data_IF_475319482680
#
_entry.id   IF_475319482680
#
_cell.length_a   1.000
_cell.length_b   1.000
_cell.length_c   1.000
_cell.angle_alpha   90.00
_cell.angle_beta   90.00
_cell.angle_gamma   90.00
#
_symmetry.space_group_name_H-M   'P 1'
#
loop_
_entity.id
_entity.type
_entity.pdbx_description
1 polymer ?
#
# COMPACT_ATOMS: atom_id res chain seq x y z
N UNK A 1 11.68 40.35 20.77
CA UNK A 1 10.06 40.21 20.66
C UNK A 1 10.12 40.56 18.75
N UNK A 2 9.47 39.25 18.31
CA UNK A 2 9.24 39.36 17.17
C UNK A 2 7.74 38.94 16.71
N UNK A 3 7.32 39.76 15.49
CA UNK A 3 6.23 40.21 15.05
C UNK A 3 5.13 38.74 15.61
N UNK A 4 5.26 37.63 15.13
CA UNK A 4 4.36 36.65 15.36
C UNK A 4 3.96 36.38 16.89
N UNK A 5 5.28 36.84 17.61
CA UNK A 5 4.93 36.60 19.28
C UNK A 5 4.33 37.90 19.61
N UNK A 6 4.65 39.13 19.31
CA UNK A 6 3.43 40.30 19.98
C UNK A 6 2.17 40.15 19.63
N UNK A 7 1.88 39.45 18.10
CA UNK A 7 0.22 39.04 17.86
C UNK A 7 -0.07 37.73 18.86
N UNK A 8 0.27 36.83 19.31
CA UNK A 8 0.29 35.71 19.57
C UNK A 8 0.08 36.50 21.15
N UNK A 9 0.50 37.15 21.73
CA UNK A 9 0.43 37.68 23.11
C UNK A 9 -0.54 38.71 23.26
N UNK A 10 -1.15 39.10 22.38
CA UNK A 10 -2.35 40.45 21.98
C UNK A 10 -3.31 39.27 21.82
N UNK A 11 -3.33 38.37 20.85
CA UNK A 11 -4.60 37.46 21.28
C UNK A 11 -4.59 36.60 22.39
N UNK A 12 -3.89 36.07 22.81
CA UNK A 12 -3.98 35.49 24.14
C UNK A 12 -4.96 36.78 25.55
N UNK A 13 -4.50 37.67 25.29
CA UNK A 13 -4.82 38.91 25.84
C UNK A 13 -6.15 39.11 25.92
N UNK A 14 -7.13 38.67 24.64
CA UNK A 14 -8.60 39.17 24.60
C UNK A 14 -8.44 40.50 23.69
N UNK A 15 -7.18 40.93 22.94
CA UNK A 15 -7.55 42.40 21.87
C UNK A 15 -7.96 41.43 20.56
N UNK A 16 -8.79 42.55 20.07
CA UNK A 16 -9.46 41.76 18.72
C UNK A 16 -8.64 42.10 17.54
N UNK A 17 -8.43 40.86 16.68
CA UNK A 17 -7.53 40.48 15.94
C UNK A 17 -7.18 41.69 14.79
N UNK A 18 -8.15 42.36 14.52
CA UNK A 18 -8.29 43.61 13.72
C UNK A 18 -7.19 44.61 14.54
N UNK A 19 -7.72 45.33 15.45
CA UNK A 19 -6.72 45.89 16.75
C UNK A 19 -5.52 45.20 16.90
N UNK A 20 -5.17 43.91 17.12
CA UNK A 20 -3.59 43.48 16.92
C UNK A 20 -2.66 43.69 15.99
N UNK A 21 -3.30 43.37 14.91
CA UNK A 21 -2.76 43.45 13.80
C UNK A 21 -2.51 45.04 13.44
N UNK A 22 -3.54 45.62 14.08
CA UNK A 22 -2.88 47.01 13.51
C UNK A 22 -2.12 47.77 14.53
N UNK A 23 -2.00 47.28 15.92
CA UNK A 23 -0.92 47.66 16.79
C UNK A 23 0.06 47.00 16.57
N UNK A 24 1.02 45.44 15.81
CA UNK A 24 1.74 44.88 15.41
C UNK A 24 2.35 45.90 14.33
N UNK A 25 1.20 46.24 13.79
CA UNK A 25 2.15 47.54 12.42
C UNK A 25 2.21 48.22 12.81
N UNK A 26 1.48 49.38 13.68
CA UNK A 26 2.39 50.42 14.20
C UNK A 26 3.34 50.12 15.16
N UNK A 27 3.83 48.79 16.01
CA UNK A 27 4.79 48.99 16.69
C UNK A 27 6.16 48.21 15.76
N UNK A 28 5.84 47.43 14.57
CA UNK A 28 7.08 47.58 13.78
C UNK A 28 7.60 48.69 13.02
N UNK A 29 5.99 49.72 13.21
CA UNK A 29 6.52 51.41 12.46
C UNK A 29 7.73 51.82 13.53
N UNK A 30 7.29 51.82 14.42
CA UNK A 30 8.34 52.12 16.18
C UNK A 30 9.28 51.54 16.25
N UNK A 31 9.71 50.48 15.74
CA UNK A 31 10.95 49.43 15.80
C UNK A 31 10.89 48.76 17.70
N UNK A 32 9.84 49.35 17.89
CA UNK A 32 9.45 48.23 19.36
C UNK A 32 10.04 46.79 19.12
N UNK A 33 9.23 46.31 17.85
CA UNK A 33 9.49 45.26 17.38
C UNK A 33 10.20 44.55 16.28
N UNK A 34 10.76 43.48 16.19
CA UNK A 34 11.64 43.16 15.02
C UNK A 34 10.74 42.33 14.23
N UNK A 35 11.31 42.37 12.89
CA UNK A 35 10.72 41.35 12.01
C UNK A 35 11.85 40.49 11.76
N UNK A 36 11.18 38.76 12.23
CA UNK A 36 12.47 37.67 11.59
C UNK A 36 11.34 37.21 10.79
N UNK A 37 11.73 36.81 9.63
CA UNK A 37 10.84 36.13 8.42
C UNK A 37 11.28 34.56 8.56
N UNK A 38 10.23 33.62 8.46
CA UNK A 38 10.09 32.10 8.09
C UNK A 38 11.24 31.26 8.59
N UNK A 39 11.82 31.74 10.00
CA UNK A 39 12.55 30.51 11.00
C UNK A 39 11.97 30.54 11.58
N UNK A 40 11.34 29.14 11.95
CA UNK A 40 10.86 28.69 13.32
C UNK A 40 12.01 28.54 14.79
N UNK A 41 11.79 29.58 15.53
CA UNK A 41 13.08 29.48 16.13
C UNK A 41 11.97 29.53 17.74
N UNK A 42 12.04 28.25 18.12
CA UNK A 42 11.68 27.72 19.57
C UNK A 42 10.54 28.76 19.89
N UNK A 43 9.34 28.94 20.55
CA UNK A 43 8.66 29.58 21.10
C UNK A 43 8.61 29.47 22.26
N UNK A 44 10.39 29.56 23.25
CA UNK A 44 10.18 29.81 23.92
C UNK A 44 10.24 31.35 24.02
N UNK A 45 9.19 32.10 25.00
CA UNK A 45 8.66 33.24 25.91
C UNK A 45 9.28 33.96 26.76
N UNK A 46 11.05 34.87 25.96
CA UNK A 46 11.37 35.35 27.22
C UNK A 46 11.18 37.08 26.81
N UNK A 47 9.44 37.68 27.18
CA UNK A 47 9.61 38.67 27.80
C UNK A 47 10.70 39.35 29.12
N UNK A 48 12.08 40.35 28.69
CA UNK A 48 12.37 40.18 30.23
C UNK A 48 12.09 41.42 30.54
N UNK A 49 11.02 41.96 30.45
CA UNK A 49 10.32 42.72 31.84
C UNK A 49 8.97 42.31 31.72
N UNK A 50 8.47 42.81 33.42
CA UNK A 50 7.05 42.90 33.68
C UNK A 50 6.08 43.98 33.66
N UNK A 51 7.52 45.18 33.21
CA UNK A 51 6.39 46.57 33.15
C UNK A 51 6.16 46.77 31.69
N UNK A 52 7.46 46.26 30.72
CA UNK A 52 7.09 46.24 29.21
C UNK A 52 6.09 45.70 28.17
N UNK A 53 5.61 44.19 29.30
CA UNK A 53 4.23 43.63 29.24
C UNK A 53 3.17 44.50 29.61
N UNK A 54 3.15 45.42 30.61
CA UNK A 54 1.93 46.36 31.21
C UNK A 54 1.75 47.48 30.18
N UNK A 55 3.39 47.87 30.15
CA UNK A 55 2.83 49.34 28.48
C UNK A 55 2.59 48.79 27.44
N UNK A 56 3.07 47.38 27.02
CA UNK A 56 2.62 47.01 25.50
C UNK A 56 0.79 46.35 26.20
N UNK A 57 0.56 46.15 26.84
CA UNK A 57 -1.38 45.84 26.97
C UNK A 57 -1.95 47.10 27.01
N UNK A 58 -1.61 48.27 27.62
CA UNK A 58 -1.92 49.78 27.88
C UNK A 58 -1.83 49.86 26.58
N UNK A 59 -0.74 50.26 25.63
CA UNK A 59 -1.13 50.32 24.08
C UNK A 59 -1.43 49.91 23.20
N UNK A 60 -2.42 48.65 23.25
CA UNK A 60 -3.04 47.81 22.87
C UNK A 60 -4.31 48.02 23.58
N UNK A 61 -4.75 48.93 24.48
CA UNK A 61 -5.96 49.68 24.53
C UNK A 61 -6.56 48.73 25.95
N UNK A 62 -5.84 47.94 26.26
CA UNK A 62 -6.04 46.63 27.27
C UNK A 62 -6.41 47.62 28.74
N UNK A 63 -7.27 47.74 29.57
CA UNK A 63 -7.74 48.33 30.41
C UNK A 63 -6.27 47.75 31.49
N UNK A 64 -5.92 48.84 32.72
CA UNK A 64 -4.81 48.43 33.47
C UNK A 64 -4.99 47.37 34.55
N UNK A 65 -6.47 46.94 35.15
CA UNK A 65 -6.86 46.19 35.88
C UNK A 65 -6.45 44.96 35.07
N UNK A 66 -7.09 44.98 33.77
CA UNK A 66 -6.98 43.51 33.03
C UNK A 66 -5.81 43.37 32.95
N UNK A 67 -5.01 44.22 31.95
CA UNK A 67 -3.89 44.16 32.37
C UNK A 67 -3.15 43.36 33.30
N UNK A 68 -2.85 44.44 34.52
CA UNK A 68 -2.51 43.45 35.58
C UNK A 68 -2.84 41.99 35.82
N UNK A 69 -4.19 41.67 35.63
CA UNK A 69 -4.53 39.84 35.70
C UNK A 69 -3.75 39.21 34.69
N UNK A 70 -3.94 39.61 33.38
CA UNK A 70 -3.50 38.95 32.10
C UNK A 70 -1.45 38.93 32.11
N UNK A 71 -0.52 39.91 32.39
CA UNK A 71 0.47 40.03 33.06
C UNK A 71 0.66 38.72 34.69
N UNK A 72 -0.22 38.66 35.04
CA UNK A 72 -0.44 38.00 36.57
C UNK A 72 -0.30 36.08 35.45
N UNK A 73 -1.57 36.12 34.66
CA UNK A 73 -1.20 34.83 34.08
C UNK A 73 -0.35 34.38 33.36
N UNK A 74 0.06 35.21 32.64
CA UNK A 74 1.27 35.28 31.75
C UNK A 74 3.24 34.61 32.86
N UNK A 75 3.03 35.48 33.93
CA UNK A 75 4.23 35.01 35.04
C UNK A 75 3.56 33.66 35.58
N UNK A 76 2.66 32.66 35.56
CA UNK A 76 2.00 31.59 36.33
C UNK A 76 2.65 30.69 35.48
N UNK A 77 2.31 30.99 33.80
CA UNK A 77 2.91 30.12 32.76
C UNK A 77 4.25 30.02 32.35
N UNK A 78 4.93 31.47 32.97
CA UNK A 78 6.08 31.49 32.59
C UNK A 78 6.39 32.22 30.83
N UNK A 79 5.62 32.37 30.29
CA UNK A 79 5.71 33.72 28.93
C UNK A 79 6.28 34.75 29.55
N UNK A 80 6.53 35.10 30.30
CA UNK A 80 7.38 36.58 30.53
C UNK A 80 7.99 35.91 32.14
N UNK A 81 9.61 36.61 32.13
CA UNK A 81 10.50 36.84 33.00
C UNK A 81 10.13 38.22 34.10
N UNK A 82 10.28 37.90 35.25
CA UNK A 82 10.30 39.17 36.34
C UNK A 82 11.92 39.34 36.45
N UNK A 83 11.61 40.58 35.64
CA UNK A 83 13.17 40.66 35.80
C UNK A 83 12.90 42.53 36.47
N UNK A 84 12.18 42.52 37.29
CA UNK A 84 12.12 43.90 38.16
C UNK A 84 13.00 43.71 39.45
N UNK A 85 13.92 44.70 39.74
CA UNK A 85 14.70 44.62 40.64
C UNK A 85 13.65 45.84 41.69
N UNK A 86 12.84 45.31 42.03
CA UNK A 86 11.38 45.74 42.95
C UNK A 86 10.69 45.30 43.42
N UNK A 87 10.39 44.86 44.90
CA UNK A 87 9.82 43.78 45.59
C UNK A 87 8.39 44.04 45.41
N UNK A 88 7.27 43.78 44.51
CA UNK A 88 5.95 43.99 44.52
C UNK A 88 5.78 42.21 45.11
N UNK A 89 5.88 41.92 46.42
CA UNK A 89 5.63 40.57 46.33
C UNK A 89 3.83 40.48 46.50
N UNK A 90 3.31 40.64 45.63
CA UNK A 90 1.67 39.79 45.32
C UNK A 90 1.45 38.45 45.91
N UNK A 91 1.30 38.66 47.21
CA UNK A 91 1.22 37.31 48.33
C UNK A 91 -0.17 36.50 47.55
N UNK A 92 -0.29 35.85 47.22
CA UNK A 92 -1.07 34.43 47.05
C UNK A 92 -2.09 34.87 48.28
N UNK A 93 -3.73 34.66 48.30
CA UNK A 93 -4.02 34.78 48.93
C UNK A 93 -4.14 33.26 49.27
N UNK A 94 -3.88 32.78 50.16
CA UNK A 94 -3.95 31.53 50.49
C UNK A 94 -5.37 30.90 51.25
N UNK A 95 -6.18 31.47 51.14
CA UNK A 95 -7.62 31.48 50.99
C UNK A 95 -8.04 30.39 50.14
N UNK A 96 -7.35 30.65 49.14
CA UNK A 96 -7.97 29.34 47.75
C UNK A 96 -7.24 28.08 47.88
N UNK A 97 -6.17 27.92 48.79
CA UNK A 97 -5.08 27.00 48.31
C UNK A 97 -5.78 25.95 49.57
N UNK A 98 -6.85 26.30 50.83
CA UNK A 98 -7.66 25.74 51.59
C UNK A 98 -8.42 24.45 51.47
N UNK A 99 -9.59 25.24 50.57
CA UNK A 99 -10.60 24.37 49.83
C UNK A 99 -9.89 22.95 48.94
N UNK A 100 -8.74 22.66 48.87
CA UNK A 100 -8.08 21.50 47.83
C UNK A 100 -7.48 20.39 49.06
N UNK A 101 -7.01 20.83 50.18
CA UNK A 101 -6.77 20.09 51.07
C UNK A 101 -7.57 18.54 51.48
N UNK A 102 -8.78 18.54 51.59
CA UNK A 102 -10.22 17.51 51.97
C UNK A 102 -9.88 17.04 50.61
N UNK A 103 -10.06 16.89 49.79
CA UNK A 103 -10.01 15.87 48.35
C UNK A 103 -8.48 15.19 48.19
N UNK A 104 -8.08 15.16 49.00
CA UNK A 104 -6.39 14.09 48.95
C UNK A 104 -6.55 13.04 48.74
N UNK A 105 -7.74 12.70 49.97
CA UNK A 105 -7.98 10.93 49.74
C UNK A 105 -8.18 10.79 48.70
N UNK A 106 -9.30 11.16 48.01
CA UNK A 106 -9.88 10.38 46.64
C UNK A 106 -9.28 10.86 45.56
N UNK A 107 -8.54 11.54 45.44
CA UNK A 107 -7.35 11.71 44.66
C UNK A 107 -6.24 10.68 44.52
N UNK A 108 -5.92 10.37 45.50
CA UNK A 108 -4.88 9.59 45.94
C UNK A 108 -5.52 8.10 45.58
N UNK A 109 -7.13 7.40 45.86
CA UNK A 109 -7.34 6.42 45.60
C UNK A 109 -7.37 6.73 43.93
N UNK A 110 -8.25 7.41 43.26
CA UNK A 110 -8.16 7.76 41.85
C UNK A 110 -6.53 7.51 41.14
N UNK A 111 -5.25 8.20 41.83
CA UNK A 111 -3.94 7.52 41.38
C UNK A 111 -3.82 5.98 41.47
N UNK A 112 -4.22 5.43 42.39
CA UNK A 112 -3.80 4.36 42.99
C UNK A 112 -4.74 3.36 41.65
N UNK A 113 -6.14 3.95 41.33
CA UNK A 113 -6.34 3.00 40.47
C UNK A 113 -5.89 3.45 38.86
N UNK A 114 -5.18 4.59 38.66
CA UNK A 114 -5.04 4.57 37.37
C UNK A 114 -3.61 4.06 36.97
N UNK A 115 -2.61 4.27 38.58
CA UNK A 115 -1.53 2.92 38.34
C UNK A 115 -1.69 1.66 38.01
N UNK A 116 -2.89 1.08 38.57
CA UNK A 116 -3.22 -0.31 38.94
C UNK A 116 -3.49 -0.28 37.03
N UNK A 117 -4.66 0.50 36.50
CA UNK A 117 -4.94 0.30 35.02
C UNK A 117 -3.64 0.53 34.07
N UNK A 118 -2.87 1.55 34.14
CA UNK A 118 -1.23 1.40 33.55
C UNK A 118 -0.59 -0.02 33.67
N UNK A 119 -0.66 -0.35 34.50
CA UNK A 119 0.15 -1.73 34.88
C UNK A 119 -0.36 -2.71 34.23
N UNK A 120 -1.89 -2.59 33.93
CA UNK A 120 -2.29 -3.83 33.38
C UNK A 120 -2.25 -3.34 32.02
N UNK A 121 -2.14 -2.62 30.89
CA UNK A 121 -2.22 -1.69 29.80
C UNK A 121 -0.72 -2.31 29.31
N UNK A 122 0.26 -1.70 30.20
CA UNK A 122 1.63 -2.24 29.95
C UNK A 122 1.70 -3.99 29.98
N UNK A 123 1.04 -4.98 30.63
CA UNK A 123 0.86 -6.03 30.38
C UNK A 123 0.21 -6.54 29.14
N UNK A 124 -0.81 -5.87 28.51
CA UNK A 124 -1.84 -6.41 27.65
C UNK A 124 -0.36 -5.69 26.45
N UNK A 125 0.37 -4.83 26.50
CA UNK A 125 1.22 -3.98 25.21
C UNK A 125 2.46 -5.25 25.64
N UNK A 126 2.94 -5.57 26.41
CA UNK A 126 4.48 -6.44 26.29
C UNK A 126 3.31 -7.72 25.68
N UNK A 127 2.38 -8.09 25.81
CA UNK A 127 1.73 -9.34 25.51
C UNK A 127 1.51 -9.30 23.73
N UNK A 128 1.41 -8.26 23.69
CA UNK A 128 0.87 -7.88 21.57
C UNK A 128 2.14 -8.02 21.26
N UNK A 129 3.15 -7.28 22.11
CA UNK A 129 4.63 -7.03 21.43
C UNK A 129 5.30 -8.59 21.17
N UNK A 130 5.20 -9.46 22.68
CA UNK A 130 5.80 -10.64 22.35
C UNK A 130 4.85 -11.17 20.79
N UNK A 131 3.74 -11.31 20.82
CA UNK A 131 2.93 -11.90 19.11
C UNK A 131 3.12 -11.62 17.95
N UNK A 132 3.30 -10.21 18.21
CA UNK A 132 3.88 -9.63 17.22
C UNK A 132 5.47 -10.08 16.86
N UNK A 133 6.20 -10.18 17.69
CA UNK A 133 7.39 -10.94 17.48
C UNK A 133 7.51 -12.00 16.94
N UNK A 134 7.04 -12.60 17.35
CA UNK A 134 6.46 -14.51 16.89
C UNK A 134 5.67 -14.36 15.60
N UNK A 135 5.16 -13.48 15.06
CA UNK A 135 4.63 -13.54 13.58
C UNK A 135 5.49 -12.96 12.55
N UNK A 136 6.33 -11.88 13.15
CA UNK A 136 7.17 -11.43 12.16
C UNK A 136 8.34 -12.73 12.01
N UNK A 137 8.91 -13.01 13.21
CA UNK A 137 9.92 -14.51 12.87
C UNK A 137 9.33 -15.54 11.67
N UNK A 138 7.82 -15.60 12.18
CA UNK A 138 7.32 -16.86 10.88
C UNK A 138 6.73 -16.63 9.79
N UNK A 139 7.06 -15.18 9.10
CA UNK A 139 6.81 -14.70 8.09
C UNK A 139 8.10 -14.50 7.54
N UNK A 140 8.98 -14.45 8.40
CA UNK A 140 10.75 -14.56 8.17
C UNK A 140 10.92 -15.77 7.74
N UNK A 141 10.38 -17.07 8.33
CA UNK A 141 10.49 -18.43 8.02
C UNK A 141 10.16 -18.72 6.87
N UNK A 142 8.84 -18.22 6.63
CA UNK A 142 8.25 -18.51 5.34
C UNK A 142 8.93 -17.78 4.07
N UNK A 143 9.17 -16.68 4.18
CA UNK A 143 9.91 -16.05 3.12
C UNK A 143 11.06 -16.91 2.85
N UNK A 144 12.01 -17.15 3.49
CA UNK A 144 13.22 -17.70 3.35
C UNK A 144 12.96 -19.23 2.92
N UNK A 145 11.96 -20.02 3.03
CA UNK A 145 11.70 -21.18 2.50
C UNK A 145 11.37 -21.09 1.17
N UNK A 146 10.27 -20.13 0.99
CA UNK A 146 9.69 -19.66 -0.58
C UNK A 146 10.78 -19.21 -1.28
N UNK A 147 11.53 -18.52 -0.74
CA UNK A 147 12.75 -17.97 -1.61
C UNK A 147 14.16 -19.11 -2.17
N UNK A 148 13.93 -20.22 -1.31
CA UNK A 148 14.63 -21.16 -1.47
C UNK A 148 13.90 -22.13 -2.61
N UNK A 149 12.68 -22.46 -2.06
CA UNK A 149 11.64 -23.35 -3.64
C UNK A 149 11.79 -22.74 -5.19
N UNK A 150 11.85 -21.03 -4.96
CA UNK A 150 11.32 -20.13 -5.95
C UNK A 150 13.47 -20.61 -6.69
N UNK A 151 14.63 -20.35 -6.10
CA UNK A 151 15.54 -20.84 -6.65
C UNK A 151 15.65 -22.12 -7.07
N UNK A 152 15.39 -23.11 -6.48
CA UNK A 152 15.23 -24.41 -7.17
C UNK A 152 14.37 -24.34 -8.45
N UNK A 153 13.13 -24.02 -8.39
CA UNK A 153 12.15 -23.32 -9.62
C UNK A 153 13.20 -23.31 -10.93
N UNK A 154 14.00 -21.91 -10.40
CA UNK A 154 14.44 -21.17 -11.61
C UNK A 154 15.64 -22.40 -12.13
N UNK A 155 16.14 -23.19 -11.66
CA UNK A 155 17.38 -24.30 -11.35
C UNK A 155 16.77 -25.38 -12.57
N UNK A 156 15.64 -25.79 -12.21
CA UNK A 156 14.88 -26.75 -12.86
C UNK A 156 14.41 -25.82 -14.41
N UNK A 157 14.18 -25.36 -14.12
CA UNK A 157 13.58 -24.41 -15.36
C UNK A 157 14.11 -23.90 -16.15
N UNK A 158 15.52 -23.88 -15.95
CA UNK A 158 17.13 -23.46 -16.74
C UNK A 158 17.68 -24.46 -17.16
N UNK A 159 17.43 -26.05 -16.71
CA UNK A 159 17.91 -27.17 -16.88
C UNK A 159 16.83 -27.76 -18.01
N UNK A 160 15.80 -27.39 -18.04
CA UNK A 160 14.57 -28.07 -18.62
C UNK A 160 14.46 -27.18 -19.82
N UNK A 161 15.04 -25.88 -20.37
CA UNK A 161 15.15 -25.12 -20.81
C UNK A 161 16.21 -25.59 -22.17
N UNK A 162 17.55 -26.13 -21.29
CA UNK A 162 18.77 -26.61 -21.81
C UNK A 162 18.53 -28.16 -22.65
N UNK A 163 17.40 -28.59 -21.92
CA UNK A 163 17.46 -30.01 -22.94
C UNK A 163 16.21 -29.84 -23.89
N UNK A 164 15.54 -28.70 -23.64
CA UNK A 164 14.83 -28.31 -24.90
C UNK A 164 15.56 -27.65 -25.78
N UNK A 165 16.18 -27.16 -25.63
CA UNK A 165 17.57 -26.83 -27.25
C UNK A 165 18.07 -27.94 -27.73
N UNK A 166 18.59 -28.84 -26.74
CA UNK A 166 19.48 -30.29 -27.15
C UNK A 166 18.35 -30.44 -28.24
N UNK A 167 17.00 -31.29 -27.84
CA UNK A 167 16.46 -31.90 -28.59
C UNK A 167 15.75 -31.16 -29.21
N UNK A 168 15.60 -30.45 -29.53
CA UNK A 168 15.25 -29.29 -30.79
C UNK A 168 16.73 -28.89 -32.01
N UNK A 169 17.68 -29.30 -31.27
CA UNK A 169 19.13 -29.34 -32.15
C UNK A 169 18.69 -30.80 -32.73
N UNK A 170 18.75 -31.71 -32.24
CA UNK A 170 18.65 -33.47 -32.29
C UNK A 170 17.73 -33.32 -33.34
N UNK A 171 16.07 -32.91 -32.96
CA UNK A 171 15.19 -33.12 -34.18
C UNK A 171 15.54 -32.30 -35.88
N UNK A 172 15.86 -31.38 -35.74
CA UNK A 172 16.70 -30.47 -36.57
C UNK A 172 17.52 -31.88 -37.36
N UNK A 173 18.64 -31.89 -36.74
CA UNK A 173 19.67 -33.08 -37.37
C UNK A 173 18.82 -33.84 -38.11
N UNK A 174 18.11 -35.16 -37.22
CA UNK A 174 16.96 -35.75 -37.95
C UNK A 174 16.51 -35.71 -39.11
N UNK A 175 15.87 -34.24 -38.83
CA UNK A 175 14.99 -34.04 -40.00
C UNK A 175 16.22 -33.49 -41.68
N UNK A 176 17.13 -33.21 -41.45
CA UNK A 176 18.21 -33.35 -41.96
C UNK A 176 18.65 -34.25 -42.91
N UNK A 177 18.83 -35.51 -42.03
CA UNK A 177 18.80 -36.69 -42.37
C UNK A 177 17.78 -37.32 -43.01
N UNK A 178 16.43 -37.15 -42.76
CA UNK A 178 15.52 -37.75 -43.48
C UNK A 178 14.66 -36.83 -44.86
N UNK A 179 15.14 -36.07 -44.75
CA UNK A 179 15.53 -34.74 -46.38
C UNK A 179 16.90 -35.47 -47.00
N UNK A 180 17.71 -35.78 -46.63
CA UNK A 180 18.62 -36.35 -47.41
C UNK A 180 18.85 -37.90 -47.76
N UNK A 181 17.78 -38.37 -46.89
CA UNK A 181 17.50 -39.83 -47.16
C UNK A 181 16.30 -39.69 -48.29
N UNK A 182 15.29 -38.99 -48.46
CA UNK A 182 14.22 -38.46 -49.37
C UNK A 182 14.81 -38.26 -50.52
N UNK A 183 15.69 -36.92 -50.45
CA UNK A 183 16.23 -36.91 -51.53
C UNK A 183 17.52 -38.06 -52.42
N UNK A 184 17.62 -39.12 -51.77
CA UNK A 184 18.69 -40.54 -52.19
C UNK A 184 17.69 -41.28 -52.60
N UNK A 185 16.62 -41.53 -52.18
CA UNK A 185 15.42 -42.06 -52.46
C UNK A 185 14.63 -41.41 -53.83
N UNK A 186 14.26 -40.28 -53.77
CA UNK A 186 14.50 -39.61 -55.18
C UNK A 186 15.30 -39.58 -56.21
N UNK A 187 16.44 -39.69 -56.17
CA UNK A 187 17.20 -40.13 -56.95
C UNK A 187 17.44 -41.59 -57.45
N UNK A 188 17.30 -42.14 -56.40
CA UNK A 188 16.76 -44.28 -56.66
C UNK A 188 15.86 -44.41 -57.36
N UNK A 189 14.36 -43.46 -57.35
CA UNK A 189 13.24 -43.85 -58.13
C UNK A 189 13.02 -43.16 -58.99
N UNK A 190 14.22 -43.36 -59.83
CA UNK A 190 14.06 -43.63 -61.45
C UNK A 190 13.42 -43.96 -62.43
N UNK A 191 12.15 -44.79 -61.52
CA UNK A 191 11.41 -46.08 -62.42
C UNK A 191 9.85 -45.85 -61.60
N UNK A 192 9.37 -45.25 -62.68
CA UNK A 192 7.72 -44.96 -62.57
C UNK A 192 6.80 -45.42 -61.55
N UNK A 193 5.86 -44.72 -60.96
CA UNK A 193 4.86 -45.44 -60.55
C UNK A 193 3.47 -45.11 -61.29
N UNK A 194 3.19 -46.14 -61.59
CA UNK A 194 1.71 -46.19 -62.09
C UNK A 194 1.12 -45.93 -61.35
N UNK A 195 0.02 -44.56 -61.67
CA UNK A 195 -1.38 -44.14 -61.67
C UNK A 195 -2.63 -44.92 -60.99
N UNK A 196 -2.66 -45.37 -59.25
CA UNK A 196 -3.65 -45.45 -58.94
C UNK A 196 -3.94 -44.49 -57.51
N UNK A 197 -4.82 -43.40 -57.85
CA UNK A 197 -5.09 -43.00 -56.35
C UNK A 197 -7.05 -42.77 -56.58
N UNK A 198 -7.69 -44.13 -56.47
CA UNK A 198 -9.01 -43.44 -55.73
C UNK A 198 -9.37 -42.03 -55.43
N UNK A 199 -10.29 -41.20 -55.83
CA UNK A 199 -10.49 -39.83 -55.26
C UNK A 199 -11.55 -39.94 -54.18
N UNK A 200 -11.37 -40.25 -52.92
CA UNK A 200 -11.71 -40.24 -51.34
C UNK A 200 -11.76 -38.20 -51.70
N UNK A 201 -12.86 -38.06 -51.69
CA UNK A 201 -12.64 -36.38 -51.46
C UNK A 201 -12.01 -35.65 -50.58
N UNK A 202 -11.48 -34.47 -51.27
CA UNK A 202 -9.89 -34.54 -50.41
C UNK A 202 -10.20 -33.19 -48.87
N UNK A 203 -11.71 -33.25 -48.39
CA UNK A 203 -12.35 -32.59 -47.72
C UNK A 203 -12.68 -33.91 -46.26
N UNK A 204 -13.12 -34.70 -46.38
CA UNK A 204 -12.94 -35.92 -45.42
C UNK A 204 -12.05 -36.21 -44.82
N UNK A 205 -10.96 -36.41 -45.52
CA UNK A 205 -9.63 -36.57 -45.10
C UNK A 205 -9.03 -35.77 -44.08
N UNK A 206 -9.46 -34.24 -44.02
CA UNK A 206 -9.31 -33.37 -43.19
C UNK A 206 -9.86 -34.11 -41.31
N UNK A 207 -11.63 -33.65 -41.91
CA UNK A 207 -12.06 -34.21 -40.91
C UNK A 207 -11.63 -35.12 -40.03
N UNK A 208 -10.68 -36.51 -40.01
CA UNK A 208 -10.48 -37.78 -40.04
C UNK A 208 -8.97 -36.94 -38.71
N UNK A 209 -8.20 -36.68 -39.71
CA UNK A 209 -7.35 -35.70 -39.35
C UNK A 209 -7.48 -35.06 -38.35
N UNK A 210 -7.94 -34.11 -37.91
CA UNK A 210 -8.97 -32.98 -36.93
C UNK A 210 -8.75 -33.68 -36.27
N UNK A 211 -9.61 -34.74 -35.80
CA UNK A 211 -9.97 -35.35 -34.85
C UNK A 211 -8.99 -36.24 -34.07
N UNK A 212 -7.82 -36.91 -35.16
CA UNK A 212 -6.37 -37.55 -34.79
C UNK A 212 -6.80 -39.04 -34.96
N UNK A 213 -8.06 -39.35 -35.91
CA UNK A 213 -8.36 -40.69 -36.44
C UNK A 213 -7.47 -41.11 -37.57
N UNK A 214 -7.33 -42.16 -37.93
CA UNK A 214 -6.81 -43.33 -39.01
C UNK A 214 -7.89 -42.86 -40.37
N UNK A 215 -7.04 -42.70 -41.12
CA UNK A 215 -7.81 -42.45 -42.24
C UNK A 215 -8.85 -43.17 -43.00
N UNK A 216 -8.29 -44.67 -42.22
CA UNK A 216 -9.64 -45.37 -42.54
C UNK A 216 -10.81 -45.68 -42.08
N UNK A 217 -10.62 -44.52 -40.36
CA UNK A 217 -12.00 -44.86 -40.00
C UNK A 217 -13.30 -44.45 -40.31
N UNK A 218 -14.19 -45.32 -39.40
CA UNK A 218 -15.51 -45.44 -39.82
C UNK A 218 -16.10 -44.18 -40.28
N UNK A 219 -17.20 -43.66 -41.03
CA UNK A 219 -18.11 -42.46 -40.43
C UNK A 219 -18.67 -42.47 -38.81
N UNK A 220 -18.83 -44.17 -38.26
CA UNK A 220 -19.44 -44.11 -37.10
C UNK A 220 -18.74 -43.79 -36.13
N UNK A 221 -17.09 -44.15 -36.26
CA UNK A 221 -15.56 -43.66 -35.06
C UNK A 221 -16.16 -42.45 -35.23
N UNK A 222 -15.77 -41.34 -36.40
CA UNK A 222 -15.65 -40.18 -36.63
C UNK A 222 -16.92 -39.38 -35.45
N UNK A 223 -18.24 -40.00 -36.05
CA UNK A 223 -19.15 -39.20 -35.28
C UNK A 223 -19.14 -39.32 -33.46
N UNK A 224 -18.41 -40.64 -33.22
CA UNK A 224 -18.44 -40.71 -31.82
C UNK A 224 -17.44 -40.20 -30.81
N UNK A 225 -16.11 -39.87 -31.96
CA UNK A 225 -15.14 -38.67 -31.93
C UNK A 225 -15.46 -37.84 -31.45
N UNK A 226 -16.07 -36.94 -32.67
CA UNK A 226 -17.59 -35.77 -32.53
C UNK A 226 -18.22 -35.89 -30.72
N UNK A 227 -19.14 -36.50 -30.84
CA UNK A 227 -19.83 -36.46 -29.15
C UNK A 227 -18.83 -36.69 -28.16
N UNK A 228 -17.59 -37.77 -27.94
CA UNK A 228 -16.60 -37.78 -26.86
C UNK A 228 -16.27 -36.45 -26.67
N UNK A 229 -16.13 -35.71 -27.79
CA UNK A 229 -15.06 -34.00 -27.57
C UNK A 229 -16.11 -33.04 -27.18
N UNK A 230 -17.29 -32.99 -27.63
CA UNK A 230 -18.24 -32.01 -27.10
C UNK A 230 -18.55 -32.60 -25.61
N UNK A 231 -18.51 -33.92 -25.27
CA UNK A 231 -19.27 -33.97 -23.63
C UNK A 231 -17.60 -33.18 -23.17
N UNK A 232 -16.30 -33.44 -23.33
CA UNK A 232 -15.40 -33.05 -22.73
C UNK A 232 -15.16 -31.45 -22.49
N UNK A 233 -16.06 -30.84 -23.66
CA UNK A 233 -15.62 -29.47 -23.77
C UNK A 233 -16.90 -28.54 -22.89
N UNK A 234 -18.03 -29.22 -22.68
CA UNK A 234 -19.20 -28.68 -22.62
C UNK A 234 -18.89 -27.47 -21.76
N UNK A 235 -19.92 -26.74 -21.41
CA UNK A 235 -19.51 -25.92 -20.42
C UNK A 235 -19.85 -26.08 -19.05
N UNK A 236 -20.87 -26.35 -19.20
CA UNK A 236 -21.39 -26.97 -17.25
C UNK A 236 -20.54 -28.15 -17.21
N UNK A 237 -19.48 -28.62 -17.65
CA UNK A 237 -18.05 -29.57 -17.50
C UNK A 237 -17.32 -29.14 -17.19
N UNK A 238 -17.31 -28.13 -16.94
CA UNK A 238 -16.13 -26.75 -16.71
C UNK A 238 -15.28 -26.97 -18.25
N UNK A 239 -16.00 -27.13 -19.22
CA UNK A 239 -15.21 -26.62 -20.46
C UNK A 239 -15.28 -25.73 -20.88
N UNK A 240 -14.52 -25.45 -22.27
CA UNK A 240 -14.31 -24.18 -22.64
C UNK A 240 -15.69 -23.79 -23.58
N UNK A 241 -16.50 -22.95 -23.43
CA UNK A 241 -17.47 -22.74 -24.50
C UNK A 241 -17.44 -22.17 -26.17
N UNK A 242 -16.33 -21.52 -26.25
CA UNK A 242 -16.01 -21.12 -27.31
C UNK A 242 -15.01 -22.62 -28.33
N UNK A 243 -14.21 -23.25 -27.20
CA UNK A 243 -14.20 -24.73 -28.41
C UNK A 243 -15.40 -25.60 -28.72
N UNK A 244 -16.22 -25.79 -27.48
CA UNK A 244 -17.83 -26.51 -27.41
C UNK A 244 -18.18 -25.71 -28.73
N UNK A 245 -18.58 -24.45 -29.39
CA UNK A 245 -19.33 -24.11 -29.89
C UNK A 245 -18.66 -24.05 -31.38
N UNK A 246 -17.17 -24.36 -31.78
CA UNK A 246 -16.26 -24.60 -32.79
C UNK A 246 -16.35 -26.34 -33.24
N UNK A 247 -16.52 -26.82 -31.83
CA UNK A 247 -16.47 -28.56 -32.60
C UNK A 247 -17.66 -28.75 -32.86
N UNK A 248 -18.94 -27.99 -32.28
CA UNK A 248 -20.40 -28.26 -32.91
C UNK A 248 -20.68 -27.93 -34.36
N UNK A 249 -20.10 -26.67 -34.40
CA UNK A 249 -20.24 -26.61 -35.86
C UNK A 249 -19.43 -27.32 -36.99
N UNK A 250 -18.51 -27.89 -36.23
CA UNK A 250 -17.48 -29.04 -37.39
C UNK A 250 -18.15 -30.41 -37.16
N UNK A 251 -18.76 -30.60 -36.34
CA UNK A 251 -20.17 -32.06 -35.98
C UNK A 251 -21.18 -31.63 -36.69
N UNK A 252 -21.98 -30.47 -36.97
CA UNK A 252 -22.83 -30.45 -37.69
C UNK A 252 -22.37 -30.06 -39.33
N UNK A 253 -21.72 -29.67 -39.46
CA UNK A 253 -20.81 -29.75 -41.09
C UNK A 253 -20.73 -31.34 -41.58
N UNK A 254 -20.24 -32.40 -40.66
CA UNK A 254 -19.48 -33.59 -40.91
C UNK A 254 -20.79 -34.18 -41.21
N UNK A 255 -22.00 -33.90 -40.00
CA UNK A 255 -23.44 -34.45 -40.11
C UNK A 255 -24.40 -34.65 -41.66
N UNK A 256 -24.22 -32.72 -41.61
CA UNK A 256 -24.57 -32.52 -43.39
C UNK A 256 -23.86 -33.12 -44.48
N UNK A 257 -22.55 -33.24 -44.59
CA UNK A 257 -22.04 -34.12 -45.38
C UNK A 257 -22.02 -35.34 -45.54
N UNK A 258 -22.62 -36.12 -44.98
CA UNK A 258 -22.85 -37.55 -44.84
C UNK A 258 -24.73 -37.64 -45.73
N UNK A 259 -25.28 -36.80 -45.35
CA UNK A 259 -26.20 -36.54 -45.62
C UNK A 259 -26.80 -36.20 -47.16
N UNK A 260 -26.16 -35.68 -47.90
CA UNK A 260 -26.09 -35.34 -48.94
C UNK A 260 -25.35 -36.78 -49.51
#
# INVERSE_FOLDING_TARGET
MNTDQAYELLTDAGVNEEISIQTVRRWLRERKIKYVGTVSQNSGYILDDTDQALNMLKDAGVSERSGIQIVRRWLREGKIQNVGNGRIEYFPNETLSKVYLNNDTDQEKTLAQLKVKLNTQDGLIKGMEKLHKSSIDTLIQQRENLNKEIIKLEHENSDLQKETRKLLKENIELRNQLLKLKEELSKGNNREPDNVQETIPYKMNDIRRKLGLSKTASHKDVSSGYKKLLKVTHPDQGGNAAAFHYIKTDYDYFRNCIKE
#
